data_IF_147350272796
#
_entry.id   IF_147350272796
#
_cell.length_a   1.000
_cell.length_b   1.000
_cell.length_c   1.000
_cell.angle_alpha   90.00
_cell.angle_beta   90.00
_cell.angle_gamma   90.00
#
_symmetry.space_group_name_H-M   'P 1'
#
loop_
_entity.id
_entity.type
_entity.pdbx_description
1 polymer ?
#
# COMPACT_ATOMS: atom_id res chain seq x y z
N UNK A 1 10.45 7.06 2.06
CA UNK A 1 9.57 7.20 3.32
C UNK A 1 8.42 6.05 2.86
N UNK A 2 7.56 5.54 3.63
CA UNK A 2 6.36 4.35 3.02
C UNK A 2 5.45 5.19 3.61
N UNK A 3 4.10 5.65 3.35
CA UNK A 3 3.00 5.83 3.36
C UNK A 3 1.61 5.02 2.91
N UNK A 4 0.57 5.00 3.61
CA UNK A 4 -0.12 3.98 3.09
C UNK A 4 -1.68 5.15 3.71
N UNK A 5 -2.88 5.20 3.15
CA UNK A 5 -3.95 5.92 3.51
C UNK A 5 -5.36 4.73 2.82
N UNK A 6 -5.95 4.47 3.15
CA UNK A 6 -6.97 3.61 2.85
C UNK A 6 -8.63 3.65 3.42
N UNK A 7 -9.33 4.10 2.85
CA UNK A 7 -11.04 3.90 2.93
C UNK A 7 -11.30 2.71 2.69
N UNK A 8 -11.51 1.51 3.28
CA UNK A 8 -12.47 0.15 3.21
C UNK A 8 -13.83 0.06 3.60
N UNK A 9 -14.29 -0.22 3.07
CA UNK A 9 -15.93 -0.35 2.64
C UNK A 9 -16.70 0.44 3.44
N UNK A 10 -16.30 1.73 3.45
CA UNK A 10 -16.82 3.10 4.50
C UNK A 10 -17.45 3.79 3.38
N UNK A 11 -16.57 4.16 2.40
CA UNK A 11 -17.22 5.21 1.32
C UNK A 11 -18.42 5.10 0.21
N UNK A 12 -19.65 5.79 0.08
CA UNK A 12 -20.64 5.42 -0.53
C UNK A 12 -20.70 4.70 -2.18
N UNK A 13 -19.68 4.87 -2.62
CA UNK A 13 -19.53 4.99 -3.97
C UNK A 13 -18.00 4.10 -4.33
N UNK A 14 -16.96 3.59 -3.29
CA UNK A 14 -15.88 2.79 -3.86
C UNK A 14 -16.02 1.88 -2.54
N UNK A 15 -15.36 0.27 -3.09
CA UNK A 15 -15.06 -0.07 -1.87
C UNK A 15 -14.06 -0.46 -1.31
N UNK A 16 -13.13 0.28 -1.67
CA UNK A 16 -11.43 0.31 -1.56
C UNK A 16 -11.33 1.75 -1.90
N UNK A 17 -10.47 2.91 -1.24
CA UNK A 17 -9.71 4.07 -2.24
C UNK A 17 -8.28 4.22 -1.14
N UNK A 18 -7.47 3.54 -2.19
CA UNK A 18 -5.75 3.70 -1.88
C UNK A 18 -4.91 4.55 -1.83
N UNK A 19 -3.95 5.49 -1.46
CA UNK A 19 -3.20 6.36 -1.38
C UNK A 19 -2.14 5.64 -1.10
N UNK A 20 -0.43 5.31 -1.77
CA UNK A 20 0.48 4.75 -1.12
C UNK A 20 1.20 5.44 -1.61
N UNK A 21 1.98 6.47 -0.72
CA UNK A 21 3.31 6.73 -1.35
C UNK A 21 4.68 6.44 -0.90
N UNK A 22 5.43 5.89 -1.81
CA UNK A 22 7.02 5.18 -1.43
C UNK A 22 8.35 5.73 -1.66
N UNK A 23 8.87 6.82 -1.12
CA UNK A 23 10.51 7.50 -1.89
C UNK A 23 11.40 6.27 -2.04
N UNK A 24 11.37 5.87 -3.11
CA UNK A 24 12.90 5.19 -3.72
C UNK A 24 12.32 5.23 -5.26
N UNK A 25 13.23 5.45 -5.92
CA UNK A 25 13.44 5.00 -7.33
C UNK A 25 12.64 3.90 -8.25
N UNK A 26 12.00 4.17 -8.28
CA UNK A 26 11.15 3.45 -9.16
C UNK A 26 11.57 3.15 -10.89
N UNK A 27 11.89 2.34 -11.09
CA UNK A 27 12.31 1.89 -12.16
C UNK A 27 11.28 1.77 -13.27
N UNK A 28 9.68 1.62 -13.20
CA UNK A 28 8.70 1.25 -14.47
C UNK A 28 7.46 0.93 -13.66
N UNK A 29 6.17 1.48 -13.77
CA UNK A 29 4.75 0.49 -13.70
C UNK A 29 5.52 -0.54 -14.52
N UNK A 30 4.74 -2.34 -13.63
CA UNK A 30 5.32 -3.21 -14.31
C UNK A 30 4.02 -3.73 -14.26
N UNK A 31 3.54 -5.12 -15.49
CA UNK A 31 2.74 -5.90 -15.87
C UNK A 31 3.43 -7.31 -15.26
N UNK A 32 3.30 -7.89 -13.92
CA UNK A 32 3.72 -9.25 -14.15
C UNK A 32 2.76 -10.30 -14.34
N UNK A 33 3.04 -11.33 -14.80
CA UNK A 33 2.00 -12.68 -15.07
C UNK A 33 3.00 -13.47 -16.08
N UNK A 34 2.81 -15.16 -16.16
CA UNK A 34 2.74 -15.72 -16.79
C UNK A 34 1.37 -16.24 -16.19
N UNK A 35 0.79 -16.73 -17.66
CA UNK A 35 -0.40 -17.57 -17.62
C UNK A 35 -1.92 -17.21 -17.35
N UNK A 36 -1.96 -15.66 -17.69
CA UNK A 36 -3.12 -14.95 -17.55
C UNK A 36 -3.62 -14.54 -16.05
N UNK A 37 -2.40 -14.39 -14.79
CA UNK A 37 -2.73 -13.61 -14.02
C UNK A 37 -1.94 -12.61 -13.92
N UNK A 38 -2.38 -11.60 -14.79
CA UNK A 38 -1.82 -10.09 -15.09
C UNK A 38 -1.91 -9.06 -13.74
N UNK A 39 -0.97 -9.10 -12.74
CA UNK A 39 -0.93 -8.19 -11.55
C UNK A 39 -0.10 -6.90 -12.52
N UNK A 40 -1.08 -5.38 -11.65
CA UNK A 40 -0.49 -4.34 -12.09
C UNK A 40 0.06 -3.93 -10.69
N UNK A 41 1.06 -3.34 -10.86
CA UNK A 41 1.90 -2.81 -9.50
C UNK A 41 3.24 -2.48 -9.66
N UNK A 42 3.84 -1.66 -8.95
CA UNK A 42 5.35 -0.85 -9.29
C UNK A 42 6.33 -2.32 -9.17
N UNK A 43 7.39 -2.37 -10.02
CA UNK A 43 8.76 -2.83 -9.88
C UNK A 43 9.54 -2.68 -8.98
N UNK A 44 10.16 -3.14 -7.66
CA UNK A 44 11.68 -3.35 -7.33
C UNK A 44 12.38 -3.50 -8.50
N UNK A 45 13.17 -2.50 -8.97
CA UNK A 45 14.32 -2.96 -10.12
C UNK A 45 15.25 -3.54 -9.76
N UNK A 46 15.65 -3.81 -8.18
CA UNK A 46 17.07 -4.39 -7.20
C UNK A 46 16.48 -5.44 -7.16
N UNK A 47 15.54 -6.04 -6.71
CA UNK A 47 14.77 -7.73 -5.85
C UNK A 47 13.93 -7.97 -7.01
N UNK A 48 13.31 -6.97 -7.40
CA UNK A 48 12.27 -7.66 -8.93
C UNK A 48 10.97 -8.26 -8.20
N UNK A 49 10.46 -8.15 -7.15
CA UNK A 49 9.21 -7.77 -6.32
C UNK A 49 8.49 -6.77 -6.60
N UNK A 50 7.35 -6.29 -5.79
CA UNK A 50 6.62 -5.19 -5.56
C UNK A 50 6.29 -4.96 -4.49
N UNK A 51 5.57 -3.80 -4.28
CA UNK A 51 4.87 -2.64 -2.82
C UNK A 51 3.78 -3.21 -2.78
N UNK A 52 3.53 -2.64 -3.66
CA UNK A 52 1.82 -2.36 -4.34
C UNK A 52 1.45 -2.85 -5.52
N UNK A 53 0.32 -4.15 -5.34
CA UNK A 53 -0.23 -4.72 -6.54
C UNK A 53 -1.36 -4.97 -6.63
N UNK A 54 -2.09 -5.43 -7.43
CA UNK A 54 -3.67 -5.35 -7.96
C UNK A 54 -3.72 -6.67 -9.29
N UNK A 55 -4.82 -7.32 -8.94
CA UNK A 55 -5.10 -8.10 -10.36
C UNK A 55 -6.81 -7.79 -10.62
N UNK A 56 -6.89 -8.08 -11.62
CA UNK A 56 -8.02 -8.21 -12.41
C UNK A 56 -9.37 -8.97 -12.13
N UNK A 57 -9.08 -10.14 -10.79
CA UNK A 57 -10.06 -10.42 -9.99
C UNK A 57 -10.17 -10.03 -8.64
N UNK A 58 -9.48 -8.81 -8.40
CA UNK A 58 -10.07 -8.14 -7.42
C UNK A 58 -9.24 -8.28 -6.28
N UNK A 59 -7.69 -9.02 -6.45
CA UNK A 59 -7.06 -9.20 -5.16
C UNK A 59 -6.04 -8.08 -5.02
N UNK A 60 -5.66 -7.33 -3.72
CA UNK A 60 -4.76 -6.24 -3.82
C UNK A 60 -3.48 -6.69 -2.88
N UNK A 61 -2.60 -6.62 -2.40
CA UNK A 61 -1.58 -6.73 -1.77
C UNK A 61 -0.63 -5.12 -1.59
N UNK A 62 -0.19 -4.78 -0.19
CA UNK A 62 0.66 -4.05 -0.04
C UNK A 62 1.42 -3.95 0.38
N UNK A 63 2.57 -3.59 1.16
CA UNK A 63 3.53 -3.61 2.34
C UNK A 63 3.85 -2.43 2.30
N UNK A 64 4.25 -1.69 3.53
CA UNK A 64 5.24 -0.80 4.19
C UNK A 64 6.85 -1.61 4.92
N UNK A 65 7.55 -0.86 5.36
CA UNK A 65 8.86 -1.30 5.84
C UNK A 65 8.55 -1.20 7.79
N UNK A 66 9.14 -1.91 8.07
CA UNK A 66 8.76 -1.54 9.93
C UNK A 66 10.52 -0.82 9.87
N UNK A 67 10.60 0.19 10.74
CA UNK A 67 11.69 0.66 11.31
C UNK A 67 12.20 -0.02 12.28
N UNK A 68 13.48 -0.64 12.16
CA UNK A 68 14.36 -1.56 13.04
C UNK A 68 16.08 -1.00 13.09
N UNK A 69 15.96 -1.18 13.99
CA UNK A 69 17.36 -1.06 14.32
C UNK A 69 18.66 -1.95 14.52
N UNK A 70 18.07 -3.29 14.13
CA UNK A 70 18.96 -4.24 13.51
C UNK A 70 18.33 -4.94 12.25
N UNK A 71 19.06 -5.24 11.41
CA UNK A 71 18.25 -6.19 10.37
C UNK A 71 19.42 -6.94 10.24
N UNK A 72 18.13 -8.33 9.36
CA UNK A 72 19.10 -9.62 8.89
C UNK A 72 20.02 -9.55 7.73
N UNK A 73 21.44 -10.19 8.26
CA UNK A 73 22.61 -9.98 7.37
C UNK A 73 21.99 -10.73 5.63
N UNK A 74 21.33 -11.49 5.59
CA UNK A 74 20.85 -11.82 4.13
C UNK A 74 19.31 -12.32 4.24
N UNK A 75 18.69 -11.36 4.37
CA UNK A 75 16.98 -11.60 4.30
C UNK A 75 16.55 -11.68 2.94
N UNK A 76 15.28 -12.77 3.13
CA UNK A 76 14.27 -12.98 1.52
C UNK A 76 14.14 -11.04 1.68
N UNK A 77 13.54 -10.90 0.31
CA UNK A 77 12.71 -9.64 -0.17
C UNK A 77 11.30 -10.05 0.00
N UNK A 78 11.17 -9.15 0.71
CA UNK A 78 9.88 -8.87 1.28
C UNK A 78 8.96 -8.54 -0.13
N UNK A 79 9.30 -7.64 -1.36
CA UNK A 79 8.56 -7.41 -1.95
C UNK A 79 8.28 -8.44 -3.02
N UNK A 80 8.70 -10.13 -2.73
CA UNK A 80 7.77 -11.55 -3.10
C UNK A 80 6.60 -11.58 -2.30
N UNK A 81 6.49 -11.20 -1.52
CA UNK A 81 5.15 -11.89 -0.55
C UNK A 81 3.70 -10.98 -1.32
N UNK A 82 3.93 -9.84 -1.78
CA UNK A 82 2.22 -9.73 -2.31
C UNK A 82 2.64 -10.50 -3.43
N UNK A 83 3.85 -10.21 -4.87
CA UNK A 83 3.45 -11.26 -6.11
C UNK A 83 3.04 -12.79 -5.52
N UNK A 84 3.46 -13.28 -4.64
CA UNK A 84 3.19 -15.01 -3.99
C UNK A 84 1.47 -15.28 -3.87
N UNK A 85 0.72 -13.43 -3.57
CA UNK A 85 -0.43 -13.54 -2.53
C UNK A 85 -1.21 -13.28 -4.25
N UNK A 86 -0.88 -12.71 -4.91
CA UNK A 86 -1.65 -11.90 -6.39
C UNK A 86 -1.37 -13.32 -7.26
N UNK A 87 -0.52 -13.85 -7.49
CA UNK A 87 -0.65 -14.73 -8.46
C UNK A 87 -1.25 -16.38 -7.45
N UNK A 88 -1.29 -16.56 -6.39
CA UNK A 88 -2.06 -17.71 -5.41
C UNK A 88 -3.72 -17.47 -5.99
N UNK A 89 -4.10 -18.22 -4.92
CA UNK A 89 -5.65 -18.32 -4.88
C UNK A 89 -6.01 -18.75 -3.38
N UNK A 90 -5.11 -18.49 -2.27
CA UNK A 90 -5.25 -18.24 -0.66
C UNK A 90 -6.10 -17.12 -0.79
N UNK A 91 -6.84 -17.59 0.39
CA UNK A 91 -7.91 -16.30 1.42
C UNK A 91 -6.75 -15.24 1.58
N UNK A 92 -7.20 -13.91 1.73
CA UNK A 92 -5.94 -13.12 2.66
C UNK A 92 -5.92 -13.82 4.26
N UNK A 93 -6.56 -14.49 4.84
CA UNK A 93 -5.99 -14.74 5.84
C UNK A 93 -5.42 -15.94 6.04
N UNK A 94 -5.93 -17.10 5.28
CA UNK A 94 -4.88 -18.45 5.22
C UNK A 94 -3.17 -17.70 4.90
N UNK A 95 -3.43 -16.95 3.38
CA UNK A 95 -2.07 -16.58 3.73
C UNK A 95 -1.28 -15.72 4.37
N UNK A 96 -1.62 -14.94 5.10
CA UNK A 96 -0.94 -13.98 6.13
C UNK A 96 -0.77 -15.30 7.20
N UNK A 97 -1.45 -16.87 7.47
CA UNK A 97 -0.73 -17.15 8.84
C UNK A 97 0.69 -18.08 8.09
N UNK A 98 0.48 -18.40 6.53
CA UNK A 98 1.75 -18.72 5.83
C UNK A 98 2.62 -17.42 6.52
N UNK A 99 2.46 -16.36 5.63
CA UNK A 99 4.01 -15.21 6.06
C UNK A 99 4.31 -15.20 7.32
N UNK A 100 3.26 -14.84 7.96
CA UNK A 100 3.74 -14.91 9.35
C UNK A 100 4.73 -16.02 10.33
N UNK A 101 4.40 -17.16 9.95
CA UNK A 101 4.69 -18.29 10.56
C UNK A 101 6.10 -18.47 9.58
N UNK A 102 6.61 -17.79 8.44
CA UNK A 102 8.10 -17.74 8.08
C UNK A 102 8.05 -16.39 8.26
N UNK A 103 7.96 -15.19 9.10
CA UNK A 103 8.33 -13.94 9.27
C UNK A 103 9.87 -13.70 9.52
N UNK A 104 10.64 -14.62 10.65
CA UNK A 104 11.67 -14.72 10.58
C UNK A 104 12.81 -14.59 9.46
N UNK A 105 12.24 -14.97 7.94
CA UNK A 105 12.95 -15.16 6.77
C UNK A 105 13.39 -13.22 6.21
N UNK A 106 12.72 -12.78 7.24
CA UNK A 106 12.28 -11.43 6.53
C UNK A 106 12.61 -10.14 7.47
N UNK A 107 13.53 -9.26 6.82
CA UNK A 107 13.25 -7.93 7.76
C UNK A 107 11.65 -7.62 8.01
N UNK A 108 11.66 -6.92 9.37
CA UNK A 108 10.36 -6.15 9.25
C UNK A 108 9.68 -5.46 8.43
N UNK A 109 8.20 -5.69 8.66
CA UNK A 109 7.29 -5.38 7.71
C UNK A 109 6.01 -5.51 8.15
N UNK A 110 5.08 -4.57 7.09
CA UNK A 110 3.72 -4.53 7.34
C UNK A 110 3.14 -5.10 6.28
N UNK A 111 2.39 -5.97 5.64
CA UNK A 111 1.54 -6.54 5.00
C UNK A 111 -0.11 -6.57 4.97
N UNK A 112 -0.35 -5.84 3.48
CA UNK A 112 -2.09 -5.41 3.91
C UNK A 112 -2.67 -6.50 2.81
N UNK A 113 -3.16 -7.42 2.79
CA UNK A 113 -3.95 -8.09 2.02
C UNK A 113 -5.48 -7.84 1.83
N UNK A 114 -6.16 -7.64 0.64
CA UNK A 114 -7.43 -7.67 -0.02
C UNK A 114 -8.08 -8.59 -0.58
N UNK A 115 -9.22 -9.39 -0.72
CA UNK A 115 -9.71 -9.46 -1.93
C UNK A 115 -11.45 -9.14 -1.73
N UNK A 116 -11.18 -8.03 -2.73
CA UNK A 116 -12.59 -7.12 -3.06
C UNK A 116 -13.88 -8.40 -3.23
N UNK A 117 -13.55 -9.37 -3.55
CA UNK A 117 -15.27 -10.09 -4.24
C UNK A 117 -15.51 -10.77 -2.94
N UNK A 118 -14.42 -11.46 -1.78
CA UNK A 118 -14.81 -12.03 -0.57
C UNK A 118 -15.15 -10.23 0.25
N UNK A 119 -14.75 -9.37 0.22
CA UNK A 119 -14.57 -8.50 1.17
C UNK A 119 -13.71 -8.93 2.32
N UNK A 120 -13.06 -9.81 2.52
CA UNK A 120 -11.81 -9.69 3.12
C UNK A 120 -10.94 -8.93 3.35
N UNK A 121 -10.22 -7.73 3.83
CA UNK A 121 -8.91 -7.20 3.94
C UNK A 121 -7.95 -7.68 5.77
N UNK A 122 -7.38 -8.14 5.15
CA UNK A 122 -6.10 -8.45 6.63
C UNK A 122 -4.86 -7.76 6.52
N UNK A 123 -4.58 -7.57 7.76
CA UNK A 123 -3.67 -6.87 8.38
C UNK A 123 -2.28 -7.93 8.53
N UNK A 124 -1.84 -8.34 8.33
CA UNK A 124 -0.38 -8.80 8.88
C UNK A 124 1.11 -8.66 9.08
N UNK A 125 1.86 -8.43 10.00
CA UNK A 125 2.95 -8.00 10.79
C UNK A 125 4.15 -9.02 10.98
N UNK A 126 5.53 -9.22 10.97
CA UNK A 126 6.06 -10.00 11.50
C UNK A 126 6.81 -9.51 12.57
N UNK A 127 6.55 -7.92 13.12
CA UNK A 127 6.76 -7.22 13.87
C UNK A 127 6.05 -6.48 14.90
N UNK A 128 5.22 -7.09 15.61
CA UNK A 128 4.06 -6.53 16.56
C UNK A 128 3.28 -7.36 17.42
N UNK A 129 2.62 -7.35 18.77
CA UNK A 129 1.75 -7.59 19.38
C UNK A 129 1.13 -8.92 18.87
N UNK A 130 0.33 -8.28 18.06
CA UNK A 130 -0.81 -8.90 17.48
C UNK A 130 -0.17 -9.22 16.08
N UNK A 131 -0.09 -10.53 14.95
CA UNK A 131 0.73 -10.35 13.80
C UNK A 131 -0.30 -10.46 13.50
N UNK A 132 -1.54 -10.91 13.15
CA UNK A 132 -2.39 -10.90 11.85
C UNK A 132 -4.05 -10.64 12.55
N UNK A 133 -4.45 -9.51 11.75
CA UNK A 133 -5.32 -9.21 12.23
C UNK A 133 -6.77 -8.35 10.91
N UNK A 134 -7.68 -8.91 10.98
CA UNK A 134 -8.94 -8.69 10.11
C UNK A 134 -9.31 -7.06 10.18
N UNK A 135 -9.25 -6.04 8.30
CA UNK A 135 -9.22 -4.71 8.68
C UNK A 135 -10.80 -4.44 8.62
N UNK A 136 -11.36 -4.14 9.92
CA UNK A 136 -12.71 -3.42 9.86
C UNK A 136 -13.19 -2.20 8.95
N UNK A 137 -14.22 -1.97 8.60
CA UNK A 137 -14.86 -0.91 7.64
C UNK A 137 -14.40 0.78 8.44
N UNK A 138 -13.29 1.58 7.15
CA UNK A 138 -13.28 2.42 8.12
C UNK A 138 -11.93 3.31 7.16
N UNK A 139 -11.49 4.46 8.04
CA UNK A 139 -9.99 5.17 7.54
C UNK A 139 -9.33 4.39 8.26
N UNK A 140 -8.26 3.96 7.85
CA UNK A 140 -7.00 3.76 7.97
C UNK A 140 -5.43 4.08 7.24
N UNK A 141 -4.74 4.54 8.36
CA UNK A 141 -3.21 4.86 7.94
C UNK A 141 -1.93 3.72 8.17
N UNK A 142 -1.41 3.59 7.68
CA UNK A 142 -0.06 2.32 7.74
C UNK A 142 1.09 3.40 7.17
N UNK A 143 2.57 3.05 8.63
CA UNK A 143 3.53 4.05 8.09
C UNK A 143 4.25 2.72 8.63
N UNK A 144 5.54 2.86 8.94
CA UNK A 144 6.68 2.61 9.17
C UNK A 144 6.69 1.58 10.60
N UNK A 145 5.22 1.91 11.23
CA UNK A 145 4.90 1.28 12.93
C UNK A 145 3.75 0.91 12.71
N UNK A 146 2.61 0.28 13.52
CA UNK A 146 1.88 -0.13 13.77
C UNK A 146 0.76 0.21 12.46
N UNK A 147 -0.27 -0.73 12.37
CA UNK A 147 -1.50 -0.32 11.94
C UNK A 147 -2.31 0.81 12.68
N UNK A 148 -2.38 2.01 12.54
CA UNK A 148 -3.57 3.20 12.81
C UNK A 148 -2.61 3.76 14.21
N UNK A 149 -1.12 3.35 14.95
CA UNK A 149 -0.67 3.56 15.77
C UNK A 149 -0.74 5.56 15.63
N UNK A 150 -0.90 5.93 16.63
CA UNK A 150 -0.71 7.57 17.01
C UNK A 150 0.74 8.13 16.32
N UNK A 151 0.57 8.59 15.54
CA UNK A 151 1.70 9.54 14.99
C UNK A 151 2.83 10.09 16.11
N UNK A 152 3.89 9.71 16.71
CA UNK A 152 4.64 10.58 17.48
C UNK A 152 4.97 11.94 16.80
N UNK A 153 4.23 12.98 16.57
CA UNK A 153 4.78 14.09 16.29
C UNK A 153 2.80 14.95 16.62
N UNK A 154 2.93 15.28 18.21
CA UNK A 154 1.73 16.01 18.26
C UNK A 154 2.72 17.08 19.19
N UNK A 155 4.19 16.64 19.08
CA UNK A 155 5.14 17.73 19.62
C UNK A 155 6.69 17.48 19.12
N UNK A 156 6.70 18.09 18.36
CA UNK A 156 8.17 18.50 17.63
C UNK A 156 7.89 20.02 17.29
N UNK A 157 8.42 20.86 18.53
CA UNK A 157 8.33 22.15 18.07
C UNK A 157 8.97 22.21 17.02
N UNK A 158 9.10 22.81 15.86
CA UNK A 158 9.55 23.26 14.46
C UNK A 158 10.18 24.99 15.18
N UNK A 159 11.68 25.04 14.77
CA UNK A 159 12.27 25.72 14.96
C UNK A 159 11.74 26.94 14.52
N UNK A 160 11.22 28.49 15.25
CA UNK A 160 9.90 29.44 14.77
C UNK A 160 10.53 29.92 13.66
N UNK A 161 10.02 29.63 12.33
CA UNK A 161 9.70 30.19 11.27
C UNK A 161 8.89 30.75 10.60
N UNK A 162 8.31 32.04 11.46
CA UNK A 162 7.34 33.14 11.38
C UNK A 162 6.50 33.00 10.66
N UNK A 163 5.57 31.85 10.01
CA UNK A 163 4.77 31.17 9.49
C UNK A 163 3.95 30.74 10.31
N UNK A 164 2.51 31.35 10.60
CA UNK A 164 1.29 31.13 11.10
C UNK A 164 1.02 29.67 11.63
N UNK A 165 0.91 29.84 12.67
CA UNK A 165 0.11 28.56 13.26
C UNK A 165 -0.97 28.61 12.40
N UNK A 166 -1.39 27.27 11.47
CA UNK A 166 -2.51 26.09 11.43
C UNK A 166 -2.08 25.60 10.35
N UNK A 167 -1.66 24.23 10.99
CA UNK A 167 -1.40 22.94 9.62
C UNK A 167 -1.94 21.85 10.63
N UNK A 168 -3.19 21.90 10.72
CA UNK A 168 -3.62 20.50 11.27
C UNK A 168 -3.84 19.64 9.54
N UNK A 169 -2.84 18.80 9.81
CA UNK A 169 -2.77 17.92 8.31
C UNK A 169 -4.19 16.74 8.70
N UNK A 170 -5.48 17.07 8.31
CA UNK A 170 -6.46 16.21 8.21
C UNK A 170 -6.59 14.94 7.24
N UNK A 171 -6.49 13.64 7.61
CA UNK A 171 -6.38 12.83 6.72
C UNK A 171 -7.41 13.36 5.32
N UNK A 172 -8.79 13.43 6.03
CA UNK A 172 -9.50 14.21 5.28
C UNK A 172 -9.28 14.90 3.70
N UNK A 173 -8.45 15.96 3.92
CA UNK A 173 -7.69 16.44 3.01
C UNK A 173 -6.92 15.70 2.06
N UNK A 174 -6.21 14.97 2.47
CA UNK A 174 -5.55 13.44 1.30
C UNK A 174 -5.93 13.09 0.83
N UNK A 175 -7.53 12.65 1.29
CA UNK A 175 -8.58 11.66 0.09
C UNK A 175 -9.68 12.87 -0.85
N UNK A 176 -9.37 14.21 -0.08
CA UNK A 176 -10.25 15.47 -1.07
C UNK A 176 -9.48 15.98 -2.29
N UNK A 177 -7.87 15.97 -1.80
CA UNK A 177 -6.47 16.44 -2.69
C UNK A 177 -6.35 15.11 -3.72
N UNK A 178 -6.29 14.10 -2.93
CA UNK A 178 -6.31 13.23 -4.24
C UNK A 178 -7.36 12.22 -4.96
N UNK A 179 -8.35 12.65 -4.67
CA UNK A 179 -9.54 12.70 -5.09
C UNK A 179 -9.78 13.99 -5.93
N UNK A 180 -9.01 15.08 -5.70
CA UNK A 180 -8.89 16.52 -6.84
C UNK A 180 -8.30 15.85 -8.13
N UNK A 181 -6.94 15.85 -7.45
CA UNK A 181 -5.78 15.30 -8.19
C UNK A 181 -5.80 14.03 -9.07
N UNK A 182 -6.61 12.88 -8.65
CA UNK A 182 -7.10 11.43 -9.34
C UNK A 182 -7.92 12.34 -10.73
N UNK A 183 -8.78 13.07 -10.38
CA UNK A 183 -9.94 13.37 -11.27
C UNK A 183 -9.28 14.32 -12.53
N UNK A 184 -8.35 14.92 -12.12
CA UNK A 184 -7.10 15.86 -12.97
C UNK A 184 -5.99 15.17 -13.75
N UNK A 185 -6.05 14.30 -13.09
CA UNK A 185 -4.84 13.25 -13.67
C UNK A 185 -5.79 12.26 -15.13
N UNK A 186 -7.05 11.86 -14.54
CA UNK A 186 -8.00 11.30 -15.45
C UNK A 186 -8.05 11.69 -16.79
N UNK A 187 -8.55 13.45 -16.23
CA UNK A 187 -9.07 14.49 -17.55
C UNK A 187 -7.84 14.56 -18.39
N UNK A 188 -6.19 14.64 -17.62
CA UNK A 188 -5.54 14.88 -18.61
C UNK A 188 -5.17 13.47 -19.08
N UNK A 189 -5.54 12.32 -19.19
CA UNK A 189 -5.02 10.94 -19.66
C UNK A 189 -6.16 10.69 -20.51
N UNK A 190 -7.48 11.21 -20.63
CA UNK A 190 -8.50 11.21 -21.22
C UNK A 190 -7.88 12.52 -22.36
N UNK A 191 -7.75 13.37 -22.74
CA UNK A 191 -7.20 14.23 -23.29
C UNK A 191 -5.81 13.97 -24.53
N UNK A 192 -5.04 13.12 -23.32
CA UNK A 192 -3.42 12.67 -23.92
C UNK A 192 -4.30 11.58 -25.10
N UNK A 193 -5.11 10.65 -24.55
CA UNK A 193 -6.07 9.12 -25.21
C UNK A 193 -6.78 9.62 -26.58
N UNK A 194 -7.12 11.02 -26.18
CA UNK A 194 -8.29 11.64 -27.74
C UNK A 194 -7.35 11.89 -28.63
N UNK A 195 -6.50 12.75 -28.23
CA UNK A 195 -5.21 13.07 -29.59
C UNK A 195 -4.50 12.01 -30.17
N UNK A 196 -4.14 10.92 -29.35
CA UNK A 196 -3.06 9.76 -30.18
C UNK A 196 -4.55 8.97 -31.04
N UNK A 197 -5.72 8.89 -30.55
CA UNK A 197 -6.85 8.06 -31.68
C UNK A 197 -7.32 9.46 -32.64
N UNK A 198 -6.61 10.77 -32.96
CA UNK A 198 -7.20 11.35 -34.11
C UNK A 198 -5.30 11.32 -34.48
N UNK A 199 -4.88 10.92 -34.74
CA UNK A 199 -3.57 11.18 -35.26
C UNK A 199 -3.34 9.88 -36.08
N UNK A 200 -4.10 9.02 -35.94
CA UNK A 200 -3.80 7.62 -36.87
C UNK A 200 -4.60 7.54 -37.61
#
# INVERSE_FOLDING_TARGET
>A
MCIAAWVWEAHPLYRLLLVFNRDELHDSLWMVGDGGRKILGGRDGLAGGTWLGCTRNGRIAFLTNVRETCSLPVPKSRGDIPVKFLEGEMSPMEFAEEVVEQGDLYNGFNLVLADLRSKSMVFATNRGPVAIELVSPGLHVLSNGSLDSPWPNQQRQLPDTGYGSDVEFEVSSIFVDAELDMVKSWKQMQVEYQIEESEK
#
